data_IF_130956223805
#
_entry.id   IF_130956223805
#
_cell.length_a   1.000
_cell.length_b   1.000
_cell.length_c   1.000
_cell.angle_alpha   90.00
_cell.angle_beta   90.00
_cell.angle_gamma   90.00
#
_symmetry.space_group_name_H-M   'P 1'
#
loop_
_entity.id
_entity.type
_entity.pdbx_description
1 polymer ?
#
# COMPACT_ATOMS: atom_id res chain seq x y z
N UNK A 1 1.84 -16.23 -7.94
CA UNK A 1 2.09 -14.94 -8.12
C UNK A 1 0.90 -14.57 -9.13
N UNK A 2 0.05 -13.62 -8.74
CA UNK A 2 -1.28 -13.69 -9.74
C UNK A 2 -0.57 -12.78 -11.10
N UNK A 3 -0.60 -13.17 -12.23
CA UNK A 3 -0.47 -12.38 -13.33
C UNK A 3 -1.12 -11.81 -13.85
N UNK A 4 -0.98 -10.44 -13.59
CA UNK A 4 -2.07 -9.00 -13.59
C UNK A 4 -1.12 -8.42 -15.16
N UNK A 5 -1.72 -8.16 -15.93
CA UNK A 5 -1.43 -8.08 -18.01
C UNK A 5 -0.46 -6.49 -17.51
N UNK A 6 -0.79 -5.69 -16.51
CA UNK A 6 -0.06 -4.06 -16.51
C UNK A 6 0.58 -4.41 -14.83
N UNK A 7 1.64 -3.28 -15.10
CA UNK A 7 2.06 -2.67 -13.70
C UNK A 7 1.04 -2.05 -13.13
N UNK A 8 1.14 -1.96 -11.55
CA UNK A 8 0.16 -1.64 -10.84
C UNK A 8 0.70 -1.17 -9.51
N UNK A 9 -0.07 0.28 -9.38
CA UNK A 9 0.43 0.67 -7.99
C UNK A 9 -0.86 0.79 -6.88
N UNK A 10 -1.62 0.60 -6.37
CA UNK A 10 -2.38 0.75 -5.43
C UNK A 10 -2.23 2.57 -4.72
N UNK A 11 -3.04 3.19 -4.46
CA UNK A 11 -3.02 4.52 -4.05
C UNK A 11 -3.97 4.70 -2.80
N UNK A 12 -3.83 5.53 -1.89
CA UNK A 12 -4.85 5.45 -1.26
C UNK A 12 -4.93 6.83 -1.05
N UNK A 13 -5.71 7.40 -1.79
CA UNK A 13 -5.94 9.10 -1.93
C UNK A 13 -5.95 9.75 -0.98
N UNK A 14 -5.83 10.78 -0.47
CA UNK A 14 -6.68 11.99 0.61
C UNK A 14 -5.86 11.12 2.33
N UNK A 15 -5.27 10.34 2.25
CA UNK A 15 -4.50 9.93 3.57
C UNK A 15 -4.81 11.29 4.72
N UNK A 16 -4.75 12.22 4.85
CA UNK A 16 -4.71 13.45 5.30
C UNK A 16 -6.28 13.19 6.35
N UNK A 17 -7.06 12.62 5.82
CA UNK A 17 -8.21 12.68 6.35
C UNK A 17 -8.39 11.37 7.10
N UNK A 18 -8.10 10.51 6.94
CA UNK A 18 -7.46 9.11 8.06
C UNK A 18 -7.43 9.88 9.36
N UNK A 19 -6.21 10.51 9.35
CA UNK A 19 -6.02 11.61 11.08
C UNK A 19 -7.25 12.02 11.16
N UNK A 20 -7.89 12.78 10.69
CA UNK A 20 -8.56 14.03 10.73
C UNK A 20 -10.06 12.98 11.26
N UNK A 21 -9.94 11.96 11.31
CA UNK A 21 -11.27 11.21 11.62
C UNK A 21 -10.64 9.43 12.01
N UNK A 22 -9.72 9.70 12.93
CA UNK A 22 -9.19 8.50 13.72
C UNK A 22 -9.88 7.79 15.19
N UNK A 23 -10.32 8.99 15.48
CA UNK A 23 -11.31 8.44 16.79
C UNK A 23 -12.69 7.34 16.14
N UNK A 24 -12.92 7.60 14.65
CA UNK A 24 -14.13 7.08 13.96
C UNK A 24 -13.71 5.52 13.53
N UNK A 25 -12.42 5.53 12.98
CA UNK A 25 -11.74 4.51 12.48
C UNK A 25 -11.67 3.21 13.64
N UNK A 26 -12.04 1.79 13.02
CA UNK A 26 -12.16 0.63 14.51
C UNK A 26 -10.69 0.24 14.11
N UNK A 27 -9.40 0.62 13.56
CA UNK A 27 -8.02 0.36 13.73
C UNK A 27 -7.19 1.54 13.56
N UNK A 28 -6.19 1.32 14.05
CA UNK A 28 -4.96 2.19 14.08
C UNK A 28 -4.81 2.56 12.62
N UNK A 29 -4.22 3.87 12.30
CA UNK A 29 -3.71 4.18 10.67
C UNK A 29 -2.84 3.40 10.03
N UNK A 30 -2.21 2.70 10.45
CA UNK A 30 -0.95 1.93 10.23
C UNK A 30 -1.72 0.78 9.73
N UNK A 31 -2.73 -0.01 10.30
CA UNK A 31 -3.82 -0.89 10.18
C UNK A 31 -4.45 -0.76 8.65
N UNK A 32 -4.46 0.48 8.30
CA UNK A 32 -5.27 1.20 6.50
C UNK A 32 -4.08 0.82 5.55
N UNK A 33 -2.45 1.91 6.07
CA UNK A 33 -1.35 1.62 5.11
C UNK A 33 -0.64 0.18 4.52
N UNK A 34 -0.41 -0.42 6.06
CA UNK A 34 0.47 -1.47 5.78
C UNK A 34 0.05 -2.85 5.19
N UNK A 35 -1.01 -2.61 6.02
CA UNK A 35 -1.80 -3.93 5.79
C UNK A 35 -1.65 -5.17 6.54
N UNK A 36 -1.24 -5.13 8.21
CA UNK A 36 -0.48 -6.05 8.94
C UNK A 36 -0.92 -7.70 9.00
N UNK A 37 -2.31 -7.67 9.48
CA UNK A 37 -2.81 -8.53 9.73
C UNK A 37 -4.23 -8.66 9.55
N UNK A 38 -4.69 -9.22 8.24
CA UNK A 38 -6.15 -8.53 8.20
C UNK A 38 -7.07 -9.88 8.85
N UNK A 39 -6.55 -10.61 10.26
CA UNK A 39 -6.95 -11.66 10.84
C UNK A 39 -8.57 -10.54 11.85
N UNK A 40 -7.42 -9.42 12.14
CA UNK A 40 -7.84 -8.57 12.59
C UNK A 40 -9.63 -7.96 12.45
N UNK A 41 -9.93 -7.44 11.16
CA UNK A 41 -10.62 -6.98 9.93
C UNK A 41 -11.73 -8.44 10.24
N UNK A 42 -11.32 -9.80 9.93
CA UNK A 42 -12.09 -10.56 9.98
C UNK A 42 -13.11 -10.86 11.05
N UNK A 43 -12.46 -10.76 12.24
CA UNK A 43 -12.69 -10.71 13.92
C UNK A 43 -14.14 -9.41 13.53
N UNK A 44 -13.80 -8.67 13.17
CA UNK A 44 -14.88 -7.55 13.40
C UNK A 44 -15.80 -7.76 12.34
N UNK A 45 -15.72 -8.21 11.30
CA UNK A 45 -16.95 -8.97 10.37
C UNK A 45 -17.39 -9.67 10.92
N UNK A 46 -17.22 -10.84 11.30
CA UNK A 46 -17.96 -11.93 12.23
C UNK A 46 -18.58 -11.43 13.81
N UNK A 47 -18.73 -9.66 14.25
CA UNK A 47 -19.24 -9.55 15.24
C UNK A 47 -20.92 -8.78 14.70
N UNK A 48 -20.55 -8.67 12.77
CA UNK A 48 -22.04 -8.26 12.42
C UNK A 48 -23.00 -9.57 11.62
N UNK A 49 -23.95 -9.58 12.25
CA UNK A 49 -25.44 -10.28 12.12
C UNK A 49 -25.25 -10.81 10.68
N UNK A 50 -24.99 -9.53 9.55
CA UNK A 50 -24.83 -9.59 8.37
C UNK A 50 -24.22 -10.72 7.64
N UNK A 51 -22.71 -10.33 8.25
CA UNK A 51 -21.33 -10.95 7.77
C UNK A 51 -21.23 -11.83 8.57
N UNK A 52 -21.19 -12.79 9.30
CA UNK A 52 -21.28 -13.87 10.06
C UNK A 52 -21.93 -15.17 9.60
N UNK A 53 -22.90 -14.86 8.83
CA UNK A 53 -23.15 -16.01 7.56
C UNK A 53 -21.77 -16.35 6.34
N UNK A 54 -21.19 -15.56 6.62
CA UNK A 54 -20.29 -15.22 5.65
C UNK A 54 -18.24 -15.53 5.96
N UNK A 55 -18.31 -16.19 7.11
CA UNK A 55 -17.56 -16.22 7.50
C UNK A 55 -16.42 -17.55 6.75
N UNK A 56 -17.25 -18.21 6.79
CA UNK A 56 -15.52 -19.12 5.32
C UNK A 56 -15.43 -18.38 4.05
N UNK A 57 -16.37 -17.28 3.85
CA UNK A 57 -16.11 -16.54 2.39
C UNK A 57 -14.98 -15.66 3.11
N UNK A 58 -15.27 -14.55 3.84
CA UNK A 58 -14.52 -13.77 4.35
C UNK A 58 -12.85 -14.00 4.25
N UNK A 59 -13.05 -15.50 5.27
CA UNK A 59 -11.71 -16.09 5.55
C UNK A 59 -10.14 -16.27 3.99
N UNK A 60 -11.19 -16.87 3.17
CA UNK A 60 -10.69 -17.20 1.93
C UNK A 60 -10.34 -16.14 1.05
N UNK A 61 -11.23 -14.96 1.41
CA UNK A 61 -10.68 -13.53 0.74
C UNK A 61 -9.66 -12.74 1.45
N UNK A 62 -9.71 -13.27 2.85
CA UNK A 62 -8.38 -12.49 3.48
C UNK A 62 -6.99 -13.49 3.58
N UNK A 63 -7.03 -14.81 3.07
CA UNK A 63 -5.92 -15.85 2.67
C UNK A 63 -5.24 -15.41 1.59
N UNK A 64 -6.65 -15.25 0.31
CA UNK A 64 -5.97 -14.72 -0.88
C UNK A 64 -5.54 -13.65 -0.86
N UNK A 65 -5.97 -12.83 -0.47
CA UNK A 65 -5.50 -11.28 -0.23
C UNK A 65 -4.19 -11.05 0.07
N UNK A 66 -3.96 -11.74 1.50
CA UNK A 66 -2.60 -11.73 2.30
C UNK A 66 -1.55 -12.80 1.33
N UNK A 67 -1.87 -13.79 1.13
CA UNK A 67 -1.25 -15.19 -0.03
C UNK A 67 -0.66 -14.21 -1.46
N UNK A 68 -1.05 -13.27 -1.95
CA UNK A 68 -0.96 -12.81 -3.11
C UNK A 68 -0.10 -11.23 -3.11
N UNK A 69 -0.61 -10.81 -1.56
CA UNK A 69 -0.30 -9.44 -1.52
C UNK A 69 -0.96 -8.04 -2.49
N UNK A 70 -2.14 -8.55 -2.59
CA UNK A 70 -2.99 -7.39 -3.52
C UNK A 70 -3.85 -6.38 -3.05
N UNK A 71 -3.60 -6.16 -1.49
CA UNK A 71 -4.10 -4.80 -0.86
C UNK A 71 -2.65 -4.17 -0.26
N UNK A 72 -2.13 -3.41 -1.25
CA UNK A 72 -1.16 -2.34 -0.82
C UNK A 72 -1.20 -1.34 -1.43
N UNK A 73 -1.08 0.07 -0.34
CA UNK A 73 -1.16 1.60 -0.91
C UNK A 73 0.17 1.83 -0.55
N UNK A 74 0.07 3.21 -1.37
CA UNK A 74 0.78 4.17 -1.42
C UNK A 74 0.04 5.18 -0.59
N UNK A 75 0.15 5.59 0.96
CA UNK A 75 -0.66 6.76 1.31
C UNK A 75 -0.25 7.86 0.64
N UNK A 76 -1.39 8.94 0.04
CA UNK A 76 -1.17 10.15 -0.69
C UNK A 76 -1.81 11.12 -0.60
N UNK A 77 -1.30 12.08 0.03
CA UNK A 77 -1.77 13.91 0.39
C UNK A 77 -1.23 14.59 -0.73
N UNK A 78 -2.52 14.90 -1.52
CA UNK A 78 -1.90 16.03 -2.63
C UNK A 78 -1.19 17.41 -2.40
N UNK A 79 -1.60 17.86 -0.52
CA UNK A 79 -0.98 19.32 0.15
C UNK A 79 0.49 18.82 0.01
N UNK A 80 0.74 17.62 -0.09
CA UNK A 80 2.34 17.50 0.38
C UNK A 80 3.11 16.63 -0.49
N UNK A 81 4.10 17.79 -1.12
CA UNK A 81 5.35 17.17 -2.35
C UNK A 81 5.68 15.91 -1.90
N UNK A 82 6.09 15.77 -0.69
CA UNK A 82 7.09 14.40 -0.58
C UNK A 82 5.93 13.31 -0.50
N UNK A 83 5.14 13.58 -0.34
CA UNK A 83 4.08 12.37 -0.27
C UNK A 83 3.74 12.01 -1.92
N UNK A 84 3.53 13.05 -2.75
CA UNK A 84 3.81 13.09 -4.22
C UNK A 84 5.07 12.40 -4.92
N UNK A 85 6.10 12.89 -4.50
CA UNK A 85 6.97 12.56 -5.21
C UNK A 85 7.36 10.90 -4.77
N UNK A 86 7.11 10.32 -3.04
CA UNK A 86 7.07 9.50 -3.17
C UNK A 86 6.42 8.27 -4.04
N UNK A 87 4.73 8.62 -4.23
CA UNK A 87 4.14 7.83 -5.57
C UNK A 87 4.84 7.79 -6.83
N UNK A 88 5.65 9.37 -7.09
CA UNK A 88 6.16 9.21 -8.67
C UNK A 88 7.02 8.05 -8.74
N UNK A 89 7.75 8.04 -7.65
CA UNK A 89 9.01 7.10 -7.34
C UNK A 89 8.63 5.48 -7.80
N UNK A 90 7.05 5.60 -7.01
CA UNK A 90 6.98 4.28 -7.23
C UNK A 90 6.20 3.94 -8.70
N UNK A 91 5.46 4.71 -9.01
CA UNK A 91 5.07 4.57 -10.46
C UNK A 91 6.15 4.58 -11.27
N UNK A 92 7.21 5.27 -11.44
CA UNK A 92 8.41 5.04 -12.47
C UNK A 92 8.81 3.54 -11.84
N UNK A 93 9.21 3.38 -10.32
CA UNK A 93 9.82 1.95 -10.33
C UNK A 93 8.97 0.71 -10.71
N UNK A 94 7.94 0.52 -10.98
CA UNK A 94 6.51 -0.64 -11.93
C UNK A 94 6.66 -0.12 -13.17
N UNK A 95 6.72 0.76 -13.84
CA UNK A 95 6.73 1.08 -15.32
C UNK A 95 8.22 0.91 -15.34
N UNK A 96 9.39 0.46 -14.65
CA UNK A 96 11.15 0.56 -15.06
C UNK A 96 11.61 2.19 -15.83
N UNK A 97 10.86 2.97 -15.57
CA UNK A 97 11.73 4.48 -15.76
C UNK A 97 12.26 4.72 -14.61
N UNK A 98 13.03 4.31 -13.60
CA UNK A 98 13.43 4.35 -12.45
C UNK A 98 15.02 4.87 -12.86
N UNK A 99 14.99 3.67 -14.37
CA UNK A 99 16.64 3.99 -14.52
C UNK A 99 16.88 5.10 -16.18
N UNK A 100 16.80 6.24 -15.39
CA UNK A 100 16.72 7.43 -16.78
C UNK A 100 17.64 6.99 -17.81
N UNK A 101 17.43 7.86 -19.05
CA UNK A 101 17.60 7.24 -20.43
C UNK A 101 18.86 7.56 -21.07
N UNK A 102 19.94 8.20 -20.32
CA UNK A 102 21.32 8.73 -19.93
C UNK A 102 22.27 8.09 -19.10
N UNK A 103 21.89 6.80 -17.94
CA UNK A 103 22.48 6.49 -17.00
C UNK A 103 23.46 5.75 -17.68
N UNK A 104 24.75 5.55 -17.42
CA UNK A 104 25.64 4.38 -18.12
C UNK A 104 25.02 3.32 -17.12
N UNK A 105 24.51 2.02 -17.15
CA UNK A 105 23.55 0.66 -17.12
C UNK A 105 24.57 0.02 -16.14
N UNK A 106 25.65 0.76 -15.38
CA UNK A 106 26.94 0.13 -14.65
C UNK A 106 25.33 -1.22 -13.34
N UNK A 107 25.64 -2.10 -13.65
CA UNK A 107 25.14 -2.93 -12.40
C UNK A 107 25.16 -2.44 -11.18
N UNK A 108 25.84 -1.54 -10.38
CA UNK A 108 25.98 -1.17 -9.26
C UNK A 108 25.09 0.31 -9.11
N UNK A 109 24.81 0.98 -10.02
CA UNK A 109 23.87 1.94 -9.82
C UNK A 109 22.36 1.58 -10.73
N UNK A 110 22.01 0.70 -11.01
CA UNK A 110 21.12 -0.18 -11.18
C UNK A 110 20.90 -0.53 -9.78
N UNK A 111 21.51 -1.19 -9.00
CA UNK A 111 21.58 -1.63 -7.84
C UNK A 111 21.08 -0.71 -6.56
N UNK A 112 21.92 0.34 -6.73
CA UNK A 112 21.30 1.46 -5.96
C UNK A 112 20.19 2.04 -6.22
N UNK A 113 19.80 2.61 -7.60
CA UNK A 113 18.48 2.76 -7.84
C UNK A 113 17.04 1.94 -7.49
N UNK A 114 17.27 0.16 -7.65
CA UNK A 114 16.37 -0.39 -6.79
C UNK A 114 16.44 -0.42 -5.47
N UNK A 115 17.57 -0.27 -4.98
CA UNK A 115 17.50 -0.71 -3.47
C UNK A 115 16.77 1.09 -2.82
N UNK A 116 17.56 1.93 -3.21
CA UNK A 116 17.08 3.68 -2.88
C UNK A 116 15.72 4.03 -2.68
N UNK A 117 15.05 3.04 -3.24
CA UNK A 117 13.43 3.44 -3.75
C UNK A 117 12.59 2.97 -1.99
N UNK A 118 13.55 1.86 -1.15
CA UNK A 118 13.17 1.23 0.17
C UNK A 118 13.71 2.65 1.14
N UNK A 119 12.33 3.74 1.10
CA UNK A 119 12.27 4.62 2.08
C UNK A 119 11.53 4.04 3.25
N UNK A 120 11.87 3.75 4.17
CA UNK A 120 10.57 3.02 5.22
C UNK A 120 9.68 4.35 5.42
N UNK A 121 8.31 3.65 5.48
CA UNK A 121 7.73 4.50 5.13
C UNK A 121 7.47 5.82 6.05
N UNK A 122 6.95 6.50 4.96
CA UNK A 122 7.26 8.08 5.84
C UNK A 122 6.12 8.71 6.12
N UNK A 123 6.03 8.40 7.81
CA UNK A 123 4.92 8.41 8.49
C UNK A 123 4.74 10.48 8.53
N UNK A 124 5.91 10.92 7.53
CA UNK A 124 5.51 12.33 7.36
C UNK A 124 4.24 12.63 6.76
N UNK A 125 3.93 12.05 5.93
CA UNK A 125 2.21 12.06 5.36
C UNK A 125 1.39 11.94 6.83
N UNK A 126 1.67 11.29 7.60
CA UNK A 126 1.02 11.67 9.09
C UNK A 126 1.38 12.20 10.20
N UNK A 127 2.72 12.94 10.06
CA UNK A 127 2.57 14.80 10.73
C UNK A 127 1.72 15.91 10.01
#
# INVERSE_FOLDING_TARGET
MLHIGLPHVNVLSKADLLKKNQESLDFNIDFYTDVLDLNYLLQLLDKNPFSSKFKKLNASLINLIEEYSLVWFVPVNINSERSLLTLKNCVDKANGYVFGDGEERSVRTMLSCAVGSNAPFDHSVFM
#
